data_IF_754940040930
#
_entry.id   IF_754940040930
#
_cell.length_a   1.000
_cell.length_b   1.000
_cell.length_c   1.000
_cell.angle_alpha   90.00
_cell.angle_beta   90.00
_cell.angle_gamma   90.00
#
_symmetry.space_group_name_H-M   'P 1'
#
loop_
_entity.id
_entity.type
_entity.pdbx_description
1 polymer ?
#
# COMPACT_ATOMS: atom_id res chain seq x y z
N UNK A 1 7.96 -47.33 -32.24
CA UNK A 1 7.64 -46.33 -31.25
C UNK A 1 5.79 -46.61 -31.50
N UNK A 2 5.15 -47.07 -30.51
CA UNK A 2 3.77 -47.36 -30.41
C UNK A 2 2.88 -46.27 -30.71
N UNK A 3 2.17 -45.87 -31.77
CA UNK A 3 0.86 -45.02 -31.91
C UNK A 3 0.44 -44.28 -30.93
N UNK A 4 0.21 -45.42 -29.45
CA UNK A 4 -0.24 -44.93 -28.47
C UNK A 4 0.34 -44.02 -27.72
N UNK A 5 2.01 -43.94 -28.02
CA UNK A 5 2.47 -43.15 -27.38
C UNK A 5 2.53 -41.45 -27.66
N UNK A 6 2.30 -41.40 -28.89
CA UNK A 6 2.03 -39.95 -29.78
C UNK A 6 0.57 -39.84 -29.43
N UNK A 7 -0.21 -40.59 -29.27
CA UNK A 7 -1.65 -40.28 -28.79
C UNK A 7 -2.14 -39.91 -27.29
N UNK A 8 -1.00 -40.66 -26.53
CA UNK A 8 -0.84 -40.08 -25.29
C UNK A 8 -0.14 -38.66 -24.72
N UNK A 9 0.89 -38.29 -25.46
CA UNK A 9 1.51 -37.09 -25.97
C UNK A 9 0.65 -36.15 -26.68
N UNK A 10 -0.47 -36.38 -27.53
CA UNK A 10 -1.56 -35.49 -27.88
C UNK A 10 -2.09 -34.68 -27.06
N UNK A 11 -2.69 -36.05 -26.18
CA UNK A 11 -4.10 -35.71 -25.20
C UNK A 11 -3.19 -35.13 -24.07
N UNK A 12 -1.61 -35.02 -23.78
CA UNK A 12 -1.04 -34.03 -22.54
C UNK A 12 -1.23 -33.09 -23.02
N UNK A 13 -0.89 -32.67 -24.38
CA UNK A 13 -0.83 -31.11 -24.55
C UNK A 13 -2.36 -30.53 -24.71
N UNK A 14 -3.18 -30.71 -24.91
CA UNK A 14 -4.79 -29.80 -24.60
C UNK A 14 -5.35 -30.43 -23.47
N UNK A 15 -4.90 -30.56 -22.22
CA UNK A 15 -5.06 -30.28 -20.80
C UNK A 15 -4.43 -29.35 -20.19
N UNK A 16 -3.35 -28.77 -20.79
CA UNK A 16 -2.24 -27.63 -20.33
C UNK A 16 -2.74 -26.09 -20.32
N UNK A 17 -3.68 -26.22 -20.98
CA UNK A 17 -4.64 -24.85 -21.09
C UNK A 17 -5.22 -25.01 -19.82
N UNK A 18 -5.13 -24.37 -18.61
CA UNK A 18 -5.35 -23.80 -17.70
C UNK A 18 -6.12 -22.41 -17.87
N UNK A 19 -7.48 -22.82 -17.78
CA UNK A 19 -8.74 -20.63 -18.06
C UNK A 19 -7.46 -20.19 -16.97
N UNK A 20 -6.76 -19.48 -17.79
CA UNK A 20 -6.61 -18.56 -16.86
C UNK A 20 -7.68 -17.50 -16.61
N UNK A 21 -8.11 -17.40 -15.13
CA UNK A 21 -9.24 -16.91 -14.39
C UNK A 21 -8.88 -15.58 -15.12
N UNK A 22 -9.49 -14.43 -15.91
CA UNK A 22 -9.19 -12.71 -15.88
C UNK A 22 -8.82 -12.12 -14.67
N UNK A 23 -8.40 -11.78 -14.67
CA UNK A 23 -7.92 -10.62 -13.59
C UNK A 23 -9.23 -9.60 -13.03
N UNK A 24 -9.99 -9.73 -11.91
CA UNK A 24 -10.98 -8.47 -12.19
C UNK A 24 -10.37 -7.78 -11.99
N UNK A 25 -10.04 -6.33 -12.83
CA UNK A 25 -9.71 -5.22 -12.42
C UNK A 25 -10.36 -4.22 -11.37
N UNK A 26 -10.12 -4.08 -10.68
CA UNK A 26 -11.13 -3.57 -9.64
C UNK A 26 -10.30 -1.60 -9.69
N UNK A 27 -10.86 -1.05 -10.14
CA UNK A 27 -10.51 0.71 -10.40
C UNK A 27 -10.30 1.09 -9.31
N UNK A 28 -9.14 1.82 -9.05
CA UNK A 28 -9.10 2.47 -7.41
C UNK A 28 -8.25 3.89 -8.25
N UNK A 29 -8.42 4.96 -7.44
CA UNK A 29 -7.53 6.12 -7.54
C UNK A 29 -7.04 6.73 -6.08
N UNK A 30 -6.14 7.37 -6.38
CA UNK A 30 -4.95 7.93 -5.08
C UNK A 30 -5.95 9.30 -4.99
N UNK A 31 -6.07 9.90 -3.49
CA UNK A 31 -6.60 10.94 -3.26
C UNK A 31 -5.25 11.53 -1.83
N UNK A 32 -4.69 12.04 -2.45
CA UNK A 32 -3.39 12.80 -1.56
C UNK A 32 -3.21 14.03 -1.11
N UNK A 33 -4.55 14.00 -0.32
CA UNK A 33 -4.89 15.61 -0.09
C UNK A 33 -4.84 15.19 1.70
N UNK A 34 -4.17 16.38 2.90
CA UNK A 34 -4.24 15.87 4.33
C UNK A 34 -5.63 15.98 4.54
N UNK A 35 -6.35 16.89 4.12
CA UNK A 35 -8.10 16.69 4.40
C UNK A 35 -8.68 15.83 2.91
N UNK A 36 -9.55 14.73 3.52
CA UNK A 36 -10.56 13.93 2.85
C UNK A 36 -11.59 14.89 3.18
N UNK A 37 -12.36 15.55 1.86
CA UNK A 37 -13.53 15.90 1.55
C UNK A 37 -13.71 16.12 0.01
N UNK A 38 -14.52 14.71 -0.41
CA UNK A 38 -15.04 14.91 -1.17
C UNK A 38 -15.67 15.54 -1.88
N UNK A 39 -15.15 16.62 -3.14
CA UNK A 39 -16.29 17.39 -3.64
C UNK A 39 -17.41 16.36 -5.00
N UNK A 40 -18.60 17.71 -4.76
CA UNK A 40 -19.93 16.99 -5.63
C UNK A 40 -19.16 15.85 -7.01
N UNK A 41 -18.45 17.14 -7.63
CA UNK A 41 -17.59 16.75 -9.28
C UNK A 41 -16.95 15.37 -9.01
N UNK A 42 -16.22 15.04 -7.92
CA UNK A 42 -15.66 13.87 -7.26
C UNK A 42 -16.02 12.61 -7.64
N UNK A 43 -17.13 13.06 -6.60
CA UNK A 43 -17.87 11.87 -6.37
C UNK A 43 -18.49 11.71 -7.38
N UNK A 44 -19.65 12.18 -8.43
CA UNK A 44 -19.63 12.29 -9.56
C UNK A 44 -18.75 11.34 -10.76
N UNK A 45 -17.51 11.67 -10.63
CA UNK A 45 -16.75 11.33 -11.21
C UNK A 45 -16.30 9.58 -10.94
N UNK A 46 -16.21 9.42 -9.63
CA UNK A 46 -16.10 8.07 -8.78
C UNK A 46 -17.09 6.95 -8.85
N UNK A 47 -18.15 7.81 -9.01
CA UNK A 47 -19.78 6.93 -8.75
C UNK A 47 -19.75 6.68 -10.90
N UNK A 48 -19.72 7.86 -11.45
CA UNK A 48 -19.65 7.10 -13.34
C UNK A 48 -18.29 6.12 -13.85
N UNK A 49 -17.45 5.97 -13.48
CA UNK A 49 -15.58 5.48 -13.16
C UNK A 49 -16.45 4.14 -12.49
N UNK A 50 -17.72 3.80 -11.78
CA UNK A 50 -17.22 2.43 -11.01
C UNK A 50 -16.00 2.52 -9.65
N UNK A 51 -15.79 3.65 -9.47
CA UNK A 51 -14.42 3.48 -8.35
C UNK A 51 -15.24 3.34 -6.73
N UNK A 52 -14.83 2.21 -6.26
CA UNK A 52 -15.44 1.51 -4.82
C UNK A 52 -14.05 1.44 -4.11
N UNK A 53 -12.68 1.94 -4.57
CA UNK A 53 -11.50 1.90 -3.93
C UNK A 53 -10.82 3.05 -3.75
N UNK A 54 -9.77 3.69 -2.49
CA UNK A 54 -9.48 4.77 -2.51
C UNK A 54 -7.75 4.28 -1.85
N UNK A 55 -6.74 4.68 -2.59
CA UNK A 55 -5.45 4.79 -1.66
C UNK A 55 -5.57 6.19 -0.99
N UNK A 56 -5.27 6.33 0.40
CA UNK A 56 -5.63 7.50 0.91
C UNK A 56 -4.49 7.70 1.80
N UNK A 57 -3.74 8.93 1.28
CA UNK A 57 -2.81 9.11 2.03
C UNK A 57 -3.15 9.35 3.35
N UNK A 58 -2.70 9.02 4.66
CA UNK A 58 -2.39 8.83 5.98
C UNK A 58 -1.87 10.01 6.48
N UNK A 59 -0.63 10.58 6.18
CA UNK A 59 0.15 11.25 6.44
C UNK A 59 1.70 10.55 5.83
N UNK A 60 2.65 11.55 5.76
CA UNK A 60 3.79 11.90 5.36
C UNK A 60 4.86 11.67 6.82
N UNK A 61 6.14 10.66 6.16
CA UNK A 61 6.93 10.90 7.68
C UNK A 61 8.08 11.58 6.68
N UNK A 62 8.86 12.30 7.96
CA UNK A 62 10.37 12.82 7.88
C UNK A 62 10.94 12.88 8.52
N UNK A 63 12.67 13.45 8.79
CA UNK A 63 13.42 14.12 9.81
C UNK A 63 12.98 15.46 9.63
N UNK A 64 12.91 16.03 11.38
CA UNK A 64 12.76 17.27 11.13
C UNK A 64 14.09 17.82 11.76
N UNK A 65 14.50 18.87 11.17
CA UNK A 65 16.53 19.20 11.61
C UNK A 65 15.89 19.61 12.80
N UNK A 66 15.36 20.99 13.00
CA UNK A 66 15.27 21.45 13.82
C UNK A 66 15.34 20.80 15.13
N UNK A 67 14.12 20.07 14.96
CA UNK A 67 13.96 18.79 16.37
C UNK A 67 15.05 17.87 16.83
N UNK A 68 15.73 17.52 15.40
CA UNK A 68 16.30 16.74 15.92
C UNK A 68 15.90 14.72 15.58
N UNK A 69 14.42 15.01 14.99
CA UNK A 69 13.51 13.61 15.11
C UNK A 69 12.73 13.41 13.85
N UNK A 70 12.85 12.64 13.94
CA UNK A 70 11.46 11.44 13.23
C UNK A 70 10.04 11.99 13.06
N UNK A 71 9.41 12.95 12.15
CA UNK A 71 7.67 13.32 12.84
C UNK A 71 6.62 12.83 11.97
N UNK A 72 5.62 12.38 12.08
CA UNK A 72 4.54 12.89 11.01
C UNK A 72 4.12 14.27 10.90
N UNK A 73 4.00 14.26 9.28
CA UNK A 73 3.50 15.40 8.83
C UNK A 73 2.46 14.73 7.85
N UNK A 74 1.94 16.52 7.90
CA UNK A 74 0.25 16.04 6.69
C UNK A 74 -0.83 15.02 7.42
N UNK A 75 -0.84 15.00 8.34
CA UNK A 75 -1.98 13.80 9.34
C UNK A 75 -3.32 14.09 8.29
N UNK A 76 -4.17 12.92 7.90
CA UNK A 76 -5.07 12.91 7.41
C UNK A 76 -6.19 13.32 8.70
N UNK A 77 -6.89 14.11 8.07
CA UNK A 77 -8.12 14.53 8.81
C UNK A 77 -9.40 14.05 7.68
N UNK A 78 -10.24 13.49 8.50
CA UNK A 78 -11.31 12.83 7.76
C UNK A 78 -12.54 13.59 7.66
N UNK A 79 -13.18 14.43 6.95
CA UNK A 79 -14.32 15.31 7.05
C UNK A 79 -15.67 14.59 5.96
N UNK A 80 -15.21 13.75 5.54
CA UNK A 80 -16.11 12.87 4.63
C UNK A 80 -16.82 11.71 4.92
N UNK A 81 -18.06 11.68 4.77
CA UNK A 81 -18.40 10.42 4.87
C UNK A 81 -18.08 9.13 4.20
N UNK A 82 -17.45 9.08 2.76
CA UNK A 82 -17.07 7.82 1.98
C UNK A 82 -18.08 7.02 0.98
N UNK A 83 -19.24 7.96 1.14
CA UNK A 83 -20.55 7.62 0.28
C UNK A 83 -19.89 7.02 -0.78
N UNK A 84 -20.46 5.37 -1.22
CA UNK A 84 -19.98 4.98 -2.18
C UNK A 84 -18.61 4.15 -2.58
N UNK A 85 -17.50 4.34 -1.41
CA UNK A 85 -16.25 3.71 -1.12
C UNK A 85 -16.92 2.39 -0.17
N UNK A 86 -16.14 1.54 -0.83
CA UNK A 86 -16.24 0.23 -0.37
C UNK A 86 -14.71 -0.08 0.62
N UNK A 87 -13.55 0.23 -0.52
CA UNK A 87 -12.21 0.23 0.09
C UNK A 87 -11.55 1.10 0.24
N UNK A 88 -10.68 1.28 1.33
CA UNK A 88 -9.49 2.19 1.62
C UNK A 88 -8.35 1.29 2.05
N UNK A 89 -7.06 1.90 1.26
CA UNK A 89 -5.65 1.25 1.34
C UNK A 89 -5.18 2.61 1.82
N UNK A 90 -4.66 2.55 3.07
CA UNK A 90 -4.15 3.82 3.71
C UNK A 90 -2.61 3.77 3.14
N UNK A 91 -2.07 4.93 3.06
CA UNK A 91 -0.64 5.00 2.09
C UNK A 91 -0.13 5.87 3.08
N UNK A 92 1.12 5.45 3.19
CA UNK A 92 1.94 6.18 3.87
C UNK A 92 3.49 6.83 3.31
N UNK A 93 3.84 8.30 3.32
CA UNK A 93 4.78 8.71 2.13
C UNK A 93 6.41 9.00 3.25
N UNK A 94 7.54 8.33 2.84
CA UNK A 94 8.63 7.90 3.63
C UNK A 94 9.75 8.85 3.40
N UNK A 95 10.23 9.96 3.51
CA UNK A 95 11.64 10.45 2.55
C UNK A 95 12.34 9.61 2.91
N UNK A 96 13.46 9.69 2.03
CA UNK A 96 15.00 9.43 2.31
C UNK A 96 15.22 9.97 3.61
N UNK A 97 15.52 11.02 3.79
CA UNK A 97 16.12 11.66 5.13
C UNK A 97 15.40 11.05 6.43
N UNK A 98 14.54 10.47 6.56
CA UNK A 98 13.98 9.46 7.29
C UNK A 98 15.08 8.49 7.82
N UNK A 99 15.66 7.80 6.66
CA UNK A 99 16.21 6.42 6.57
C UNK A 99 17.34 6.87 6.89
N UNK A 100 18.23 7.75 6.51
CA UNK A 100 19.43 8.19 6.88
C UNK A 100 19.73 8.81 8.22
N UNK A 101 18.79 9.43 8.59
CA UNK A 101 19.03 9.55 10.21
C UNK A 101 18.67 8.73 11.73
N UNK A 102 18.40 7.18 10.88
CA UNK A 102 18.09 6.46 11.79
C UNK A 102 18.84 5.36 11.57
N UNK A 103 19.26 4.92 12.95
CA UNK A 103 19.77 3.25 12.77
C UNK A 103 18.73 2.09 12.67
N UNK A 104 19.04 0.86 13.37
CA UNK A 104 18.48 0.23 13.03
C UNK A 104 17.66 0.27 14.64
N UNK A 105 17.40 0.61 15.36
CA UNK A 105 16.88 0.63 16.93
C UNK A 105 15.42 1.75 16.16
N UNK A 106 16.42 3.04 15.82
CA UNK A 106 15.55 4.14 15.29
C UNK A 106 14.43 3.46 14.63
N UNK A 107 14.68 2.72 13.22
CA UNK A 107 13.89 2.41 12.65
C UNK A 107 12.73 1.22 12.97
N UNK A 108 13.02 0.32 14.17
CA UNK A 108 11.93 -0.50 14.78
C UNK A 108 11.02 0.83 15.57
N UNK A 109 12.04 1.58 16.29
CA UNK A 109 10.93 2.58 16.79
C UNK A 109 9.68 3.33 15.99
N UNK A 110 10.05 3.56 15.13
CA UNK A 110 9.31 4.38 13.76
C UNK A 110 8.32 3.43 13.28
N UNK A 111 8.84 2.07 13.00
CA UNK A 111 7.85 1.44 12.99
C UNK A 111 6.57 1.11 14.31
N UNK A 112 7.09 0.81 15.44
CA UNK A 112 5.85 1.01 16.67
C UNK A 112 5.16 2.09 16.86
N UNK A 113 5.89 3.42 16.40
CA UNK A 113 4.90 4.75 16.00
C UNK A 113 3.92 4.76 15.00
N UNK A 114 4.02 4.50 14.16
CA UNK A 114 3.96 4.24 12.32
C UNK A 114 2.22 3.63 12.82
N UNK A 115 2.65 2.36 13.59
CA UNK A 115 1.39 1.37 13.44
C UNK A 115 0.60 1.96 14.51
N UNK A 116 1.06 2.27 15.39
CA UNK A 116 0.05 3.21 16.37
C UNK A 116 -0.82 4.21 15.61
N UNK A 117 -0.31 4.85 14.58
CA UNK A 117 -0.48 6.27 14.03
C UNK A 117 -1.82 5.44 12.68
N UNK A 118 -1.19 4.91 12.78
CA UNK A 118 -2.26 3.93 11.24
C UNK A 118 -3.36 3.57 11.70
N UNK A 119 -3.25 3.03 12.77
CA UNK A 119 -4.40 2.36 13.46
C UNK A 119 -5.30 3.40 14.18
N UNK A 120 -5.10 4.10 14.41
CA UNK A 120 -5.30 5.47 15.01
C UNK A 120 -6.60 5.65 14.05
N UNK A 121 -6.06 6.40 12.78
CA UNK A 121 -6.43 6.95 11.73
C UNK A 121 -7.76 6.08 11.53
N UNK A 122 -7.04 5.11 11.01
CA UNK A 122 -8.07 3.71 10.84
C UNK A 122 -9.45 3.48 11.40
N UNK A 123 -9.45 3.90 12.52
CA UNK A 123 -10.33 4.07 13.52
C UNK A 123 -11.39 5.41 13.43
N UNK A 124 -10.82 6.35 12.68
CA UNK A 124 -11.69 7.73 12.43
C UNK A 124 -11.93 7.49 10.77
N UNK A 125 -11.97 6.45 10.09
CA UNK A 125 -12.99 5.84 8.80
C UNK A 125 -14.36 5.53 9.42
N UNK A 126 -15.33 5.67 8.13
CA UNK A 126 -16.32 5.02 8.88
C UNK A 126 -16.66 3.52 9.11
N UNK A 127 -17.40 2.92 9.67
CA UNK A 127 -17.35 1.49 10.23
C UNK A 127 -17.32 0.50 8.63
N UNK A 128 -17.97 1.04 8.06
CA UNK A 128 -18.47 0.13 6.64
C UNK A 128 -17.18 0.48 5.91
N UNK A 129 -16.38 0.94 5.92
CA UNK A 129 -15.20 0.90 5.01
C UNK A 129 -14.22 -0.26 5.64
N UNK A 130 -13.59 -1.16 4.43
CA UNK A 130 -12.67 -2.13 4.64
C UNK A 130 -11.47 -1.66 4.45
N UNK A 131 -10.74 -1.96 5.05
CA UNK A 131 -8.95 -1.91 5.34
C UNK A 131 -8.64 -3.67 4.68
N UNK A 132 -7.84 -3.77 4.36
CA UNK A 132 -7.27 -5.17 3.58
C UNK A 132 -6.02 -5.03 3.04
N UNK A 133 -4.95 -3.69 3.30
CA UNK A 133 -3.99 -3.66 3.05
C UNK A 133 -3.83 -2.18 2.91
N UNK A 134 -2.39 -2.21 3.14
CA UNK A 134 -1.68 -0.70 3.99
C UNK A 134 -0.53 -0.72 2.78
N UNK A 135 -0.24 1.11 2.56
CA UNK A 135 1.06 0.73 1.27
C UNK A 135 2.37 1.76 1.73
N UNK A 136 3.14 1.33 1.68
CA UNK A 136 4.66 2.57 1.54
C UNK A 136 4.38 3.18 0.44
N UNK A 137 5.00 4.65 0.63
CA UNK A 137 5.76 5.14 -0.74
C UNK A 137 6.88 5.60 0.11
N UNK A 138 7.76 4.79 -0.93
CA UNK A 138 8.90 5.27 -0.35
C UNK A 138 9.98 5.21 -1.50
N UNK A 139 10.98 6.35 -2.48
CA UNK A 139 11.75 6.18 -3.35
C UNK A 139 12.72 6.06 -2.82
N UNK A 140 13.07 4.72 -2.39
CA UNK A 140 14.19 4.66 -1.52
C UNK A 140 15.46 4.53 -2.33
N UNK A 141 16.74 4.45 -2.08
CA UNK A 141 17.91 4.83 -2.17
C UNK A 141 19.14 3.57 -2.49
N UNK A 142 19.93 2.99 -3.04
CA UNK A 142 20.85 1.85 -2.31
C UNK A 142 21.25 2.02 -1.09
N UNK A 143 21.64 3.23 -0.57
CA UNK A 143 21.41 3.15 0.82
C UNK A 143 21.15 3.34 1.88
N UNK A 144 19.35 3.60 1.66
CA UNK A 144 18.39 3.64 2.55
C UNK A 144 17.71 2.44 2.36
N UNK A 145 17.64 1.73 0.95
CA UNK A 145 17.09 0.18 0.87
C UNK A 145 16.76 -0.75 2.01
N UNK A 146 18.09 -0.68 2.83
CA UNK A 146 18.03 -2.09 4.38
C UNK A 146 17.41 -1.18 5.19
N UNK A 147 16.99 0.02 5.32
CA UNK A 147 16.58 0.69 6.58
C UNK A 147 14.98 0.72 6.23
N UNK A 148 14.72 0.82 4.81
CA UNK A 148 12.95 0.77 4.56
C UNK A 148 12.87 -0.60 4.30
N UNK A 149 13.73 -1.85 3.94
CA UNK A 149 13.24 -2.91 3.75
C UNK A 149 12.81 -3.67 5.08
N UNK A 150 13.96 -3.50 6.22
CA UNK A 150 13.95 -3.56 7.91
C UNK A 150 12.31 -3.25 8.07
N UNK A 151 12.18 -2.03 8.02
CA UNK A 151 10.94 -0.89 8.29
C UNK A 151 9.54 -2.40 7.63
N UNK A 152 9.83 -3.02 6.23
CA UNK A 152 8.76 -3.01 5.69
C UNK A 152 8.30 -4.37 6.46
N UNK A 153 9.43 -5.39 6.80
CA UNK A 153 9.30 -6.46 7.62
C UNK A 153 9.20 -6.48 8.45
N UNK A 154 9.01 -5.33 9.68
CA UNK A 154 8.47 -5.04 11.12
C UNK A 154 6.52 -4.64 10.97
N UNK A 155 6.88 -4.32 9.99
CA UNK A 155 5.17 -3.87 9.64
C UNK A 155 4.37 -5.09 8.67
N UNK A 156 4.90 -5.96 8.03
CA UNK A 156 4.34 -6.92 7.71
C UNK A 156 3.90 -8.33 9.03
N UNK A 157 5.01 -8.45 9.75
CA UNK A 157 4.18 -9.12 10.80
C UNK A 157 3.16 -8.65 11.61
N UNK A 158 3.37 -7.69 12.04
CA UNK A 158 2.25 -7.15 12.51
C UNK A 158 0.67 -7.09 11.45
N UNK A 159 0.71 -6.99 10.43
CA UNK A 159 -0.23 -6.82 9.39
C UNK A 159 -0.92 -8.56 8.89
N UNK A 160 0.29 -9.52 9.22
CA UNK A 160 0.00 -10.98 8.80
C UNK A 160 -0.59 -11.20 10.10
N UNK A 161 -0.66 -10.79 11.05
CA UNK A 161 -1.52 -11.29 12.39
C UNK A 161 -3.22 -11.08 12.26
N UNK A 162 -3.06 -9.51 11.71
CA UNK A 162 -4.57 -9.03 11.04
C UNK A 162 -5.21 -9.77 9.42
N UNK A 163 -4.45 -10.18 8.90
CA UNK A 163 -4.61 -10.82 7.52
C UNK A 163 -4.64 -9.47 6.83
N UNK A 164 -4.31 -8.41 6.62
CA UNK A 164 -3.72 -7.19 6.05
C UNK A 164 -2.80 -7.38 5.00
N UNK A 165 -2.72 -6.93 4.03
CA UNK A 165 -1.65 -7.13 2.67
C UNK A 165 -0.77 -5.51 3.50
N UNK A 166 0.49 -5.78 3.23
CA UNK A 166 1.47 -4.82 2.60
C UNK A 166 1.94 -4.91 1.30
N UNK A 167 1.79 -3.44 0.86
CA UNK A 167 2.52 -3.19 -0.55
C UNK A 167 2.92 -1.82 -0.27
N UNK A 168 3.77 -2.00 -1.40
CA UNK A 168 4.93 -0.78 -1.27
C UNK A 168 5.05 -0.23 -2.91
N UNK A 169 4.85 1.14 -3.00
CA UNK A 169 5.25 1.44 -4.74
C UNK A 169 7.14 1.40 -5.12
N UNK A 170 6.95 1.35 -6.46
CA UNK A 170 8.13 1.36 -6.81
C UNK A 170 8.70 1.67 -8.14
N UNK A 171 10.07 2.86 -7.85
CA UNK A 171 10.16 3.53 -9.22
C UNK A 171 10.51 2.85 -10.35
N UNK A 172 10.78 2.86 -11.97
CA UNK A 172 11.12 1.58 -12.62
C UNK A 172 12.86 1.38 -12.58
N UNK A 173 13.51 2.61 -11.76
CA UNK A 173 14.85 2.35 -11.29
C UNK A 173 15.22 1.44 -10.69
N UNK A 174 14.47 1.34 -9.56
CA UNK A 174 14.53 0.62 -8.68
C UNK A 174 14.01 -0.86 -8.66
N UNK A 175 13.93 -0.87 -9.67
CA UNK A 175 12.90 -2.60 -10.34
C UNK A 175 14.27 -3.45 -10.59
N UNK A 176 15.67 -2.31 -11.57
CA UNK A 176 16.96 -3.02 -11.44
C UNK A 176 17.60 -3.27 -10.76
N UNK A 177 17.43 -3.21 -8.91
CA UNK A 177 18.02 -3.36 -7.69
C UNK A 177 17.23 -4.20 -6.82
N UNK A 178 16.82 -5.19 -7.03
CA UNK A 178 15.32 -5.80 -6.73
C UNK A 178 16.12 -6.34 -4.92
#
# INVERSE_FOLDING_TARGET
MPRHFVYCLIISVLIACEPTTPSVVTPAVYHWQARLQLQPEERSYLAAAGIEKLYLRFFDVDFDEERQEVVPLSILEVADSLAGIREVVPTVFITNRTFQALDETGVDTLGARMLRLLTKLERQLPEQIEVREWQLDCDWTATTRPAFFHLLERLRAFLAERGDRLSATIRLHQLAYP
#
